data_IF_459769136770
#
_entry.id   IF_459769136770
#
_cell.length_a   1.000
_cell.length_b   1.000
_cell.length_c   1.000
_cell.angle_alpha   90.00
_cell.angle_beta   90.00
_cell.angle_gamma   90.00
#
_symmetry.space_group_name_H-M   'P 1'
#
loop_
_entity.id
_entity.type
_entity.pdbx_description
1 polymer ?
#
# COMPACT_ATOMS: atom_id res chain seq x y z
N UNK A 1 35.20 -13.20 -14.09
CA UNK A 1 34.65 -11.82 -13.06
C UNK A 1 34.64 -10.84 -13.61
N UNK A 2 33.54 -9.62 -14.56
CA UNK A 2 34.04 -8.93 -15.22
C UNK A 2 33.65 -7.64 -14.35
N UNK A 3 34.62 -6.35 -14.89
CA UNK A 3 34.72 -5.31 -13.90
C UNK A 3 34.79 -3.99 -14.83
N UNK A 4 33.91 -3.03 -14.52
CA UNK A 4 34.28 -1.91 -15.21
C UNK A 4 33.41 -0.31 -14.41
N UNK A 5 33.73 0.82 -14.27
CA UNK A 5 33.55 1.85 -13.61
C UNK A 5 31.82 1.73 -13.71
N UNK A 6 31.19 2.54 -12.83
CA UNK A 6 29.88 2.66 -12.62
C UNK A 6 28.94 0.96 -12.75
N UNK A 7 29.44 0.15 -12.93
CA UNK A 7 28.72 -1.41 -12.71
C UNK A 7 27.49 -1.62 -11.80
N UNK A 8 27.62 -1.15 -10.61
CA UNK A 8 27.03 -1.09 -9.52
C UNK A 8 25.67 0.41 -9.89
N UNK A 9 25.81 0.64 -11.06
CA UNK A 9 25.13 1.53 -11.05
C UNK A 9 24.12 1.73 -12.63
N UNK A 10 24.88 1.16 -13.48
CA UNK A 10 24.46 0.17 -14.47
C UNK A 10 23.34 -1.17 -14.17
N UNK A 11 23.94 -1.90 -13.18
CA UNK A 11 22.86 -2.93 -12.27
C UNK A 11 21.67 -2.18 -11.76
N UNK A 12 22.08 -1.37 -11.13
CA UNK A 12 20.70 -0.47 -10.50
C UNK A 12 20.00 -0.03 -11.12
N UNK A 13 20.19 0.56 -12.49
CA UNK A 13 19.24 1.15 -13.68
C UNK A 13 18.71 0.09 -14.08
N UNK A 14 19.30 -1.02 -14.98
CA UNK A 14 18.54 -1.78 -15.58
C UNK A 14 17.60 -2.61 -14.32
N UNK A 15 17.33 -2.79 -12.92
CA UNK A 15 16.75 -3.49 -12.14
C UNK A 15 15.11 -2.39 -12.50
N UNK A 16 15.44 -1.28 -12.91
CA UNK A 16 14.74 -0.29 -12.56
C UNK A 16 13.92 0.06 -13.59
N UNK A 17 14.49 -0.03 -14.91
CA UNK A 17 13.75 -0.36 -16.41
C UNK A 17 13.31 -1.29 -16.34
N UNK A 18 13.59 -2.39 -16.21
CA UNK A 18 13.01 -3.92 -16.39
C UNK A 18 11.74 -4.27 -15.64
N UNK A 19 10.85 -4.15 -16.94
CA UNK A 19 9.46 -4.78 -16.78
C UNK A 19 9.44 -5.92 -15.66
N UNK A 20 9.67 -6.77 -15.95
CA UNK A 20 10.25 -8.01 -15.29
C UNK A 20 10.39 -8.65 -13.57
N UNK A 21 11.66 -7.62 -13.35
CA UNK A 21 12.03 -7.04 -12.49
C UNK A 21 11.31 -5.95 -11.52
N UNK A 22 10.39 -5.11 -11.81
CA UNK A 22 9.51 -4.34 -10.84
C UNK A 22 8.27 -5.47 -10.81
N UNK A 23 7.61 -6.30 -11.60
CA UNK A 23 6.69 -7.25 -11.25
C UNK A 23 6.76 -8.23 -10.70
N UNK A 24 8.04 -8.62 -10.73
CA UNK A 24 8.41 -9.65 -9.22
C UNK A 24 8.89 -9.12 -8.13
N UNK A 25 9.30 -7.60 -8.14
CA UNK A 25 9.49 -6.95 -6.86
C UNK A 25 8.56 -7.10 -6.02
N UNK A 26 9.02 -7.63 -5.28
CA UNK A 26 7.87 -7.80 -3.88
C UNK A 26 8.11 -6.32 -2.71
N UNK A 27 8.96 -5.97 -2.76
CA UNK A 27 8.80 -4.83 -2.03
C UNK A 27 8.48 -3.41 -3.12
N UNK A 28 7.25 -3.30 -1.98
CA UNK A 28 6.00 -2.15 -2.55
C UNK A 28 6.63 -1.15 -1.86
N UNK A 29 6.81 0.13 -2.44
CA UNK A 29 6.68 1.45 -1.90
C UNK A 29 5.62 1.87 -0.71
N UNK A 30 5.82 1.30 0.67
CA UNK A 30 5.29 1.59 1.67
C UNK A 30 4.90 2.81 2.10
N UNK A 31 4.06 3.52 0.90
CA UNK A 31 3.69 4.95 1.73
C UNK A 31 2.84 4.47 3.04
N UNK A 32 3.21 5.58 4.42
CA UNK A 32 2.67 5.61 4.74
C UNK A 32 1.06 5.99 4.98
N UNK A 33 -0.28 5.39 5.76
CA UNK A 33 -1.39 6.17 5.73
C UNK A 33 -1.40 7.37 6.29
N UNK A 34 -1.57 8.64 5.68
CA UNK A 34 -1.75 9.60 6.60
C UNK A 34 -2.89 9.54 7.26
N UNK A 35 -2.73 10.07 8.86
CA UNK A 35 -3.61 9.70 9.08
C UNK A 35 -4.21 11.34 9.24
N UNK A 36 -5.69 11.47 9.23
CA UNK A 36 -5.84 12.70 9.45
C UNK A 36 -5.76 13.71 11.07
N UNK A 37 -5.25 14.78 11.41
CA UNK A 37 -5.13 15.28 12.66
C UNK A 37 -6.93 15.09 13.20
N UNK A 38 -7.66 14.75 13.97
CA UNK A 38 -9.47 14.43 14.79
C UNK A 38 -9.67 16.23 14.81
N UNK A 39 -10.39 16.64 13.92
CA UNK A 39 -11.08 18.11 13.91
C UNK A 39 -11.96 17.95 15.65
N UNK A 40 -12.31 19.32 16.09
CA UNK A 40 -12.95 19.17 17.48
C UNK A 40 -14.47 18.02 17.19
N UNK A 41 -14.70 17.84 18.52
CA UNK A 41 -16.06 17.12 18.29
C UNK A 41 -16.60 17.69 17.30
N UNK A 42 -17.31 16.04 16.99
CA UNK A 42 -18.47 16.49 15.87
C UNK A 42 -17.99 16.78 14.43
N UNK A 43 -17.19 16.99 14.23
CA UNK A 43 -16.41 17.37 12.80
C UNK A 43 -16.56 16.62 11.84
N UNK A 44 -16.65 15.58 11.94
CA UNK A 44 -15.96 14.20 10.92
C UNK A 44 -16.60 12.70 11.70
N UNK A 45 -17.83 12.12 10.92
CA UNK A 45 -17.92 11.07 11.10
C UNK A 45 -17.46 10.13 10.14
N UNK A 46 -16.72 9.09 10.55
CA UNK A 46 -15.99 8.04 9.75
C UNK A 46 -17.46 6.86 10.06
N UNK A 47 -18.51 6.44 9.24
CA UNK A 47 -19.32 5.51 9.08
C UNK A 47 -18.58 4.10 8.39
N UNK A 48 -19.07 3.23 8.79
CA UNK A 48 -18.63 1.69 8.44
C UNK A 48 -19.46 0.38 8.41
N UNK A 49 -20.05 -0.10 7.58
CA UNK A 49 -20.68 -1.04 7.45
C UNK A 49 -20.15 -2.46 7.86
N UNK A 50 -19.96 -3.78 8.76
CA UNK A 50 -19.55 -4.54 8.92
C UNK A 50 -20.80 -5.86 8.24
N UNK A 51 -20.29 -6.80 7.70
CA UNK A 51 -21.33 -7.43 7.34
C UNK A 51 -20.99 -8.73 8.62
N UNK A 52 -22.01 -9.22 9.37
CA UNK A 52 -21.80 -10.22 10.30
C UNK A 52 -22.43 -11.67 10.01
N UNK A 53 -22.67 -12.77 10.71
CA UNK A 53 -23.71 -13.67 10.53
C UNK A 53 -25.59 -12.83 10.99
N UNK A 54 -26.42 -13.80 10.34
CA UNK A 54 -28.03 -13.18 10.70
C UNK A 54 -28.15 -13.14 11.63
N UNK A 55 -28.27 -12.21 12.49
CA UNK A 55 -28.99 -11.95 13.72
C UNK A 55 -30.74 -11.14 13.78
N UNK A 56 -31.56 -11.88 13.91
CA UNK A 56 -33.18 -11.80 13.46
C UNK A 56 -33.77 -11.00 12.22
N UNK A 57 -32.75 -11.89 11.53
CA UNK A 57 -32.90 -11.34 9.90
C UNK A 57 -32.26 -10.45 9.47
N UNK A 58 -31.15 -9.28 10.14
CA UNK A 58 -30.22 -8.57 9.76
C UNK A 58 -28.78 -8.99 10.05
N UNK A 59 -27.64 -8.59 8.63
CA UNK A 59 -26.69 -8.57 8.62
C UNK A 59 -25.58 -7.85 8.48
N UNK A 60 -25.84 -6.63 8.45
CA UNK A 60 -25.24 -5.39 8.66
C UNK A 60 -25.42 -4.25 9.89
N UNK A 61 -24.43 -4.10 10.26
CA UNK A 61 -24.14 -3.60 11.60
C UNK A 61 -23.07 -2.04 10.76
N UNK A 62 -24.15 -0.73 11.04
CA UNK A 62 -23.30 0.48 10.52
C UNK A 62 -23.28 1.09 12.07
#
# INVERSE_FOLDING_TARGET
>A
RFWWPHITDDIKWYIRTCHECQVRQNTQLHIPPTVPVPGGIFRKAHLDCMMMLKAGGFDCLV
#
